data_IF_788833854625
#
_entry.id   IF_788833854625
#
_cell.length_a   1.000
_cell.length_b   1.000
_cell.length_c   1.000
_cell.angle_alpha   90.00
_cell.angle_beta   90.00
_cell.angle_gamma   90.00
#
_symmetry.space_group_name_H-M   'P 1'
#
loop_
_entity.id
_entity.type
_entity.pdbx_description
1 polymer ?
#
# COMPACT_ATOMS: atom_id res chain seq x y z
N UNK A 1 -1.72 8.91 -8.74
CA UNK A 1 -0.74 8.33 -8.49
C UNK A 1 -0.28 7.58 -9.90
N UNK A 2 1.09 7.24 -10.07
CA UNK A 2 1.46 6.55 -11.33
C UNK A 2 1.59 4.99 -11.42
N UNK A 3 0.48 4.40 -11.95
CA UNK A 3 0.45 3.09 -12.46
C UNK A 3 1.43 2.69 -12.20
N UNK A 4 2.34 2.95 -13.08
CA UNK A 4 3.58 2.18 -13.22
C UNK A 4 4.32 2.39 -11.86
N UNK A 5 4.45 3.13 -10.90
CA UNK A 5 4.96 2.96 -10.18
C UNK A 5 4.77 2.05 -8.91
N UNK A 6 3.00 1.89 -8.75
CA UNK A 6 2.60 1.13 -7.98
C UNK A 6 2.88 -0.54 -8.25
N UNK A 7 2.67 -0.46 -9.30
CA UNK A 7 2.91 -2.10 -10.29
C UNK A 7 4.36 -2.76 -9.46
N UNK A 8 5.53 -1.52 -10.15
CA UNK A 8 6.63 -1.84 -9.64
C UNK A 8 6.81 -2.20 -7.96
N UNK A 9 6.06 -1.33 -7.42
CA UNK A 9 6.29 -1.57 -5.85
C UNK A 9 5.58 -2.77 -5.40
N UNK A 10 4.30 -3.28 -5.92
CA UNK A 10 3.91 -4.00 -5.44
C UNK A 10 4.27 -5.55 -6.01
N UNK A 11 5.10 -5.36 -7.14
CA UNK A 11 5.72 -6.74 -7.68
C UNK A 11 7.46 -7.10 -7.00
N UNK A 12 7.82 -5.69 -6.44
CA UNK A 12 8.84 -5.75 -5.28
C UNK A 12 8.49 -6.46 -4.16
N UNK A 13 7.34 -6.00 -3.74
CA UNK A 13 6.51 -6.61 -2.22
C UNK A 13 6.61 -8.21 -2.35
N UNK A 14 5.93 -8.65 -3.62
CA UNK A 14 5.63 -10.16 -3.88
C UNK A 14 6.99 -10.69 -4.16
N UNK A 15 8.49 -10.09 -4.12
CA UNK A 15 9.37 -10.70 -4.45
C UNK A 15 10.33 -11.38 -2.89
N UNK A 16 10.04 -10.04 -2.40
CA UNK A 16 10.11 -10.73 -0.57
C UNK A 16 9.66 -11.40 0.14
N UNK A 17 8.53 -12.40 -0.25
CA UNK A 17 7.65 -12.84 0.32
C UNK A 17 8.10 -14.60 0.26
N UNK A 18 7.72 -15.29 1.35
CA UNK A 18 8.74 -16.92 1.31
C UNK A 18 7.93 -17.24 0.21
N UNK A 19 8.47 -18.65 -0.32
CA UNK A 19 7.89 -19.30 -1.35
C UNK A 19 6.67 -20.34 -0.69
N UNK A 20 5.62 -20.09 -1.55
CA UNK A 20 4.30 -20.84 -1.70
C UNK A 20 3.50 -19.94 -0.45
N UNK A 21 3.32 -19.03 0.10
CA UNK A 21 2.50 -17.58 0.59
C UNK A 21 1.88 -17.66 -1.10
N UNK A 22 0.28 -17.75 -0.63
CA UNK A 22 -0.64 -17.75 -1.89
C UNK A 22 -0.90 -16.01 -1.86
N UNK A 23 -0.66 -15.41 -2.96
CA UNK A 23 -1.13 -14.01 -2.59
C UNK A 23 -2.40 -13.98 -3.61
N UNK A 24 -3.19 -13.13 -3.06
CA UNK A 24 -3.91 -12.28 -4.46
C UNK A 24 -3.50 -11.61 -5.60
N UNK A 25 -3.66 -12.08 -6.37
CA UNK A 25 -2.71 -11.16 -7.37
C UNK A 25 -3.65 -10.00 -8.16
N UNK A 26 -5.23 -9.45 -7.60
CA UNK A 26 -5.60 -8.52 -7.04
C UNK A 26 -5.33 -7.58 -6.07
N UNK A 27 -4.92 -5.93 -6.60
CA UNK A 27 -4.88 -5.09 -5.16
C UNK A 27 -5.68 -3.90 -5.31
N UNK A 28 -6.25 -3.54 -4.43
CA UNK A 28 -6.73 -2.02 -4.33
C UNK A 28 -5.86 -1.12 -4.17
N UNK A 29 -5.66 0.04 -5.20
CA UNK A 29 -5.34 1.14 -4.65
C UNK A 29 -6.31 2.55 -4.33
N UNK A 30 -5.90 2.89 -3.01
CA UNK A 30 -6.81 3.80 -2.72
C UNK A 30 -5.81 4.85 -1.15
N UNK A 31 -6.67 5.85 -0.99
CA UNK A 31 -5.87 6.84 -0.22
C UNK A 31 -6.88 6.80 0.79
N UNK A 32 -5.82 7.58 2.09
CA UNK A 32 -6.98 7.64 3.36
C UNK A 32 -7.65 9.51 3.18
N UNK A 33 -8.64 9.55 3.47
CA UNK A 33 -9.21 10.53 3.56
C UNK A 33 -9.84 11.05 1.95
N UNK A 34 -10.60 12.20 2.03
CA UNK A 34 -10.83 12.41 0.92
C UNK A 34 -9.86 14.18 0.58
N UNK A 35 -8.76 14.23 1.65
CA UNK A 35 -8.09 15.78 0.99
C UNK A 35 -6.84 14.75 1.05
N UNK A 36 -6.04 15.58 -0.13
CA UNK A 36 -4.20 15.38 0.04
C UNK A 36 -3.50 15.35 1.39
N UNK A 37 -4.20 16.59 1.74
CA UNK A 37 -3.81 16.63 3.46
C UNK A 37 -4.03 15.30 4.40
N UNK A 38 -5.16 15.26 4.48
CA UNK A 38 -5.78 14.53 5.43
C UNK A 38 -5.44 12.86 4.89
N UNK A 39 -5.06 12.69 3.63
CA UNK A 39 -3.96 11.57 3.01
C UNK A 39 -3.02 11.74 2.98
N UNK A 40 -1.90 12.34 3.49
CA UNK A 40 -0.42 12.29 3.59
C UNK A 40 -0.39 11.86 5.58
N UNK A 41 -1.42 12.62 6.16
CA UNK A 41 -1.42 12.49 7.91
C UNK A 41 -2.16 11.27 8.29
N UNK A 42 -2.84 10.30 7.44
CA UNK A 42 -3.34 9.31 7.57
C UNK A 42 -2.48 8.66 7.22
N UNK A 43 -1.58 8.62 6.31
CA UNK A 43 -1.11 7.62 5.49
C UNK A 43 0.67 7.25 6.57
N UNK A 44 0.70 8.14 7.23
CA UNK A 44 2.07 8.78 8.32
C UNK A 44 1.70 7.73 9.44
N UNK A 45 -0.03 7.94 9.85
CA UNK A 45 -0.55 7.13 11.34
C UNK A 45 -0.36 5.96 10.51
N UNK A 46 -0.47 5.74 9.66
CA UNK A 46 -0.25 4.23 9.14
C UNK A 46 1.03 3.53 8.99
N UNK A 47 1.54 4.27 8.51
CA UNK A 47 3.34 3.46 8.20
C UNK A 47 3.70 3.42 9.52
N UNK A 48 3.32 4.47 10.68
CA UNK A 48 4.29 4.35 12.42
C UNK A 48 3.91 3.10 12.76
N UNK A 49 2.46 2.45 12.41
CA UNK A 49 1.53 1.65 12.84
C UNK A 49 0.59 2.06 14.30
N UNK A 50 0.32 3.21 14.13
CA UNK A 50 -0.85 4.14 14.95
C UNK A 50 -1.84 3.50 14.46
N UNK A 51 -2.25 4.08 13.43
CA UNK A 51 -3.61 3.56 12.65
C UNK A 51 -3.31 2.17 12.52
N UNK A 52 -4.18 1.49 12.63
CA UNK A 52 -4.20 0.28 12.59
C UNK A 52 -5.73 -0.66 11.84
N UNK A 53 -6.71 0.30 12.49
CA UNK A 53 -8.59 0.08 12.12
C UNK A 53 -8.93 1.39 11.41
#
# INVERSE_FOLDING_TARGET
>A
MNHFQIEQYWQRYLQTLLPGVKTDCSYLTDQFGDTPELAKELGQLVLAGTKTG
#
